data_IF_051051568452
#
_entry.id   IF_051051568452
#
_cell.length_a   1.000
_cell.length_b   1.000
_cell.length_c   1.000
_cell.angle_alpha   90.00
_cell.angle_beta   90.00
_cell.angle_gamma   90.00
#
_symmetry.space_group_name_H-M   'P 1'
#
loop_
_entity.id
_entity.type
_entity.pdbx_description
1 polymer ?
#
# COMPACT_ATOMS: atom_id res chain seq x y z
N UNK A 1 -7.54 3.72 -31.67
CA UNK A 1 -8.60 3.29 -30.50
C UNK A 1 -7.08 2.74 -30.01
N UNK A 2 -6.82 2.92 -28.76
CA UNK A 2 -5.71 2.63 -27.79
C UNK A 2 -6.34 1.28 -27.00
N UNK A 3 -5.23 -0.01 -27.45
CA UNK A 3 -5.56 -1.47 -26.85
C UNK A 3 -5.53 -1.05 -25.33
N UNK A 4 -6.16 -1.83 -24.16
CA UNK A 4 -6.93 -1.97 -23.26
C UNK A 4 -5.34 -2.90 -22.79
N UNK A 5 -5.12 -2.25 -21.90
CA UNK A 5 -3.50 -3.43 -20.88
C UNK A 5 -4.41 -4.12 -20.10
N UNK A 6 -4.18 -4.84 -19.23
CA UNK A 6 -4.56 -5.79 -18.21
C UNK A 6 -3.32 -5.64 -17.28
N UNK A 7 -3.26 -5.57 -16.07
CA UNK A 7 -2.39 -5.41 -15.37
C UNK A 7 -2.44 -6.21 -13.89
N UNK A 8 -1.96 -7.31 -13.38
CA UNK A 8 -2.12 -7.42 -12.30
C UNK A 8 -1.10 -7.23 -11.18
N UNK A 9 -1.33 -7.10 -9.98
CA UNK A 9 -0.70 -6.36 -8.97
C UNK A 9 -1.80 -6.23 -7.61
N UNK A 10 -0.86 -5.74 -6.67
CA UNK A 10 -2.06 -5.57 -5.11
C UNK A 10 -1.64 -4.16 -4.70
N UNK A 11 -3.28 -4.26 -4.37
CA UNK A 11 -3.02 -2.56 -3.77
C UNK A 11 -2.66 -2.08 -2.81
N UNK A 12 -2.25 -1.03 -2.93
CA UNK A 12 -0.71 -0.54 -2.05
C UNK A 12 -1.64 0.17 -0.46
N UNK A 13 -2.12 1.20 -1.02
CA UNK A 13 -2.86 2.45 0.27
C UNK A 13 -4.16 1.86 0.52
N UNK A 14 -4.94 2.61 1.17
CA UNK A 14 -6.71 3.02 1.08
C UNK A 14 -6.51 3.82 -0.37
N UNK A 15 -7.85 3.33 -0.79
CA UNK A 15 -8.24 4.09 -1.82
C UNK A 15 -9.19 5.14 -1.60
N UNK A 16 -9.14 6.26 -2.35
CA UNK A 16 -9.61 7.52 -2.18
C UNK A 16 -10.72 8.26 -3.37
N UNK A 17 -11.61 8.84 -2.66
CA UNK A 17 -12.17 9.23 -3.71
C UNK A 17 -11.95 10.01 -4.49
N UNK A 18 -11.90 10.14 -5.77
CA UNK A 18 -11.40 11.20 -6.80
C UNK A 18 -12.17 12.58 -6.91
N UNK A 19 -13.68 12.77 -6.01
CA UNK A 19 -14.06 14.08 -6.05
C UNK A 19 -15.34 13.91 -4.67
N UNK A 20 -15.94 15.27 -4.65
CA UNK A 20 -16.73 14.74 -3.36
C UNK A 20 -18.62 14.09 -3.93
N UNK A 21 -18.40 13.90 -4.74
CA UNK A 21 -19.68 13.07 -5.10
C UNK A 21 -19.49 11.79 -4.99
N UNK A 22 -18.09 10.62 -5.20
CA UNK A 22 -17.28 9.81 -4.66
C UNK A 22 -18.33 9.00 -6.30
N UNK A 23 -17.32 9.91 -7.68
CA UNK A 23 -18.25 9.14 -8.59
C UNK A 23 -16.87 8.92 -9.41
N UNK A 24 -15.66 9.00 -8.42
CA UNK A 24 -14.33 8.97 -9.46
C UNK A 24 -13.37 8.50 -8.40
N UNK A 25 -12.59 7.27 -8.23
CA UNK A 25 -11.40 6.64 -7.35
C UNK A 25 -10.22 7.00 -7.84
N UNK A 26 -9.46 7.34 -6.69
CA UNK A 26 -8.28 7.25 -7.44
C UNK A 26 -7.54 6.13 -6.33
N UNK A 27 -6.43 5.67 -6.96
CA UNK A 27 -5.01 4.53 -6.16
C UNK A 27 -4.04 3.84 -6.75
N UNK A 28 -3.43 3.39 -5.88
CA UNK A 28 -2.11 2.94 -6.02
C UNK A 28 -2.19 1.16 -6.31
N UNK A 29 -1.27 0.78 -7.30
CA UNK A 29 -1.26 -0.84 -7.68
C UNK A 29 0.26 -0.82 -7.55
N UNK A 30 0.52 -2.10 -6.57
CA UNK A 30 1.94 -2.49 -6.76
C UNK A 30 2.22 -3.96 -7.99
N UNK A 31 2.89 -3.28 -9.25
CA UNK A 31 2.73 -3.96 -10.12
C UNK A 31 3.93 -4.98 -10.11
N UNK A 32 4.34 -6.15 -10.32
CA UNK A 32 5.63 -6.84 -10.16
C UNK A 32 5.72 -7.50 -11.37
N UNK A 33 6.24 -6.93 -12.61
CA UNK A 33 6.24 -7.64 -13.75
C UNK A 33 7.21 -8.74 -13.89
N UNK A 34 7.98 -8.88 -12.95
CA UNK A 34 9.01 -9.84 -12.43
C UNK A 34 8.23 -10.72 -10.96
N UNK A 35 8.70 -11.77 -11.18
CA UNK A 35 9.05 -12.22 -9.67
C UNK A 35 9.64 -11.84 -8.99
N UNK A 36 11.03 -10.82 -9.32
CA UNK A 36 12.08 -9.70 -9.10
C UNK A 36 11.21 -8.94 -8.04
N UNK A 37 11.80 -8.51 -6.71
CA UNK A 37 11.15 -7.50 -5.82
C UNK A 37 11.61 -6.00 -6.16
N UNK A 38 12.83 -6.12 -6.84
CA UNK A 38 13.67 -5.11 -7.60
C UNK A 38 12.76 -4.31 -8.57
N UNK A 39 11.65 -5.29 -9.15
CA UNK A 39 11.41 -4.79 -10.55
C UNK A 39 9.78 -3.85 -10.30
N UNK A 40 9.67 -3.85 -8.73
CA UNK A 40 8.39 -3.49 -8.43
C UNK A 40 7.94 -2.40 -9.01
N UNK A 41 6.86 -1.74 -9.79
CA UNK A 41 6.63 -0.59 -9.91
C UNK A 41 5.01 0.35 -8.99
N UNK A 42 4.96 1.11 -8.51
CA UNK A 42 3.86 1.96 -7.82
C UNK A 42 2.75 2.97 -8.91
N UNK A 43 2.13 2.02 -9.84
CA UNK A 43 1.18 2.33 -10.59
C UNK A 43 -0.06 3.39 -9.93
N UNK A 44 0.03 4.94 -10.32
CA UNK A 44 -1.63 5.61 -10.39
C UNK A 44 -2.65 5.03 -10.81
N UNK A 45 -3.46 4.93 -10.44
CA UNK A 45 -4.72 4.19 -10.85
C UNK A 45 -5.99 5.48 -10.62
N UNK A 46 -6.78 5.65 -12.27
CA UNK A 46 -8.08 6.14 -11.73
C UNK A 46 -9.22 5.47 -12.15
N UNK A 47 -10.44 5.67 -11.58
CA UNK A 47 -11.77 5.24 -12.31
C UNK A 47 -12.83 6.47 -12.26
N UNK A 48 -12.85 6.33 -13.67
CA UNK A 48 -14.15 7.55 -13.45
C UNK A 48 -15.86 6.70 -13.92
N UNK A 49 -16.02 5.98 -13.75
CA UNK A 49 -17.22 5.00 -14.04
C UNK A 49 -17.58 4.95 -12.68
N UNK A 50 -18.99 5.70 -12.18
CA UNK A 50 -19.40 5.62 -10.95
C UNK A 50 -19.62 4.63 -10.15
N UNK A 51 -20.34 2.92 -10.72
CA UNK A 51 -20.17 2.20 -10.19
C UNK A 51 -18.87 1.66 -9.87
N UNK A 52 -17.93 1.94 -10.57
CA UNK A 52 -16.69 0.97 -10.44
C UNK A 52 -16.02 1.56 -9.22
N UNK A 53 -16.40 3.14 -8.97
CA UNK A 53 -15.86 3.90 -8.35
C UNK A 53 -16.34 3.44 -7.12
N UNK A 54 -17.20 3.39 -6.84
CA UNK A 54 -18.04 3.36 -5.14
C UNK A 54 -17.47 1.40 -5.17
N UNK A 55 -17.26 0.42 -5.65
CA UNK A 55 -16.75 -0.43 -5.60
C UNK A 55 -15.61 -0.41 -5.20
N UNK A 56 -14.74 0.36 -6.00
CA UNK A 56 -12.80 0.81 -5.43
C UNK A 56 -12.90 1.40 -4.32
N UNK A 57 -14.05 2.21 -3.44
CA UNK A 57 -13.65 3.20 -2.39
C UNK A 57 -14.11 2.04 -1.59
N UNK A 58 -15.59 1.50 -1.09
CA UNK A 58 -16.50 0.63 -0.49
C UNK A 58 -15.74 -0.91 -0.35
N UNK A 59 -15.23 -1.48 -1.44
CA UNK A 59 -15.02 -2.71 -1.31
C UNK A 59 -13.87 -3.44 -1.59
N UNK A 60 -13.13 -2.18 -1.89
CA UNK A 60 -11.47 -3.01 -1.66
C UNK A 60 -10.82 -2.47 -0.35
N UNK A 61 -9.61 -3.52 -0.37
CA UNK A 61 -8.97 -3.00 1.13
C UNK A 61 -6.97 -3.25 0.45
N UNK A 62 -6.59 -2.68 1.12
CA UNK A 62 -4.65 -3.00 0.73
C UNK A 62 -4.30 -4.36 1.27
N UNK A 63 -3.45 -4.75 -0.08
CA UNK A 63 -3.11 -6.09 -0.10
C UNK A 63 -3.94 -7.23 -1.20
N UNK A 64 -5.05 -6.36 -1.45
CA UNK A 64 -5.99 -7.09 -2.16
C UNK A 64 -5.10 -7.04 -3.58
N UNK A 65 -5.34 -8.44 -3.97
CA UNK A 65 -4.61 -8.78 -5.61
C UNK A 65 -6.11 -8.65 -6.71
N UNK A 66 -5.46 -7.74 -7.65
CA UNK A 66 -5.95 -6.88 -8.42
C UNK A 66 -5.70 -7.40 -10.03
N UNK A 67 -6.64 -8.02 -10.94
CA UNK A 67 -6.43 -7.52 -12.11
C UNK A 67 -7.21 -5.58 -12.23
N UNK A 68 -6.39 -5.03 -13.36
CA UNK A 68 -7.30 -3.48 -13.55
C UNK A 68 -7.23 -3.63 -15.10
N UNK A 69 -7.89 -3.34 -16.04
CA UNK A 69 -7.60 -3.09 -17.16
C UNK A 69 -8.06 -1.99 -17.43
N UNK A 70 -7.45 -1.54 -18.66
CA UNK A 70 -7.88 -0.14 -19.37
C UNK A 70 -6.34 0.66 -20.01
N UNK A 71 -5.80 1.79 -19.78
CA UNK A 71 -5.12 2.73 -20.74
C UNK A 71 -4.28 3.08 -19.97
N UNK A 72 -3.01 3.40 -20.42
CA UNK A 72 -1.79 3.94 -19.75
C UNK A 72 -1.77 5.38 -19.91
N UNK A 73 -1.87 6.51 -19.78
CA UNK A 73 -1.78 7.56 -19.67
C UNK A 73 -0.52 8.00 -19.75
N UNK A 74 0.24 8.40 -20.42
CA UNK A 74 1.50 8.81 -20.21
C UNK A 74 1.36 10.53 -20.07
N UNK A 75 2.90 10.91 -19.60
CA UNK A 75 2.63 12.67 -19.28
C UNK A 75 3.49 13.36 -20.53
N UNK A 76 2.64 14.13 -20.78
CA UNK A 76 2.59 15.05 -21.77
C UNK A 76 3.49 16.09 -21.50
N UNK A 77 3.33 16.74 -20.37
CA UNK A 77 4.24 17.52 -19.34
C UNK A 77 5.42 17.31 -18.11
N UNK A 78 6.52 17.80 -17.96
CA UNK A 78 7.55 17.00 -17.32
C UNK A 78 6.64 17.56 -15.92
N UNK A 79 6.73 16.20 -14.99
CA UNK A 79 6.04 16.92 -13.23
C UNK A 79 5.01 15.82 -13.25
N UNK A 80 4.28 15.77 -14.54
CA UNK A 80 2.80 14.76 -14.51
C UNK A 80 3.43 13.46 -14.36
N UNK A 81 2.77 12.80 -13.41
CA UNK A 81 3.18 11.10 -13.18
C UNK A 81 2.21 10.68 -14.00
N UNK A 82 2.59 9.41 -14.51
CA UNK A 82 2.08 8.43 -15.53
C UNK A 82 0.96 7.87 -14.83
N UNK A 83 -0.26 7.62 -15.39
CA UNK A 83 -1.49 7.51 -14.66
C UNK A 83 -2.06 6.29 -15.60
N UNK A 84 -2.87 4.85 -15.29
CA UNK A 84 -3.59 4.24 -15.66
C UNK A 84 -5.14 4.22 -15.54
N UNK A 85 -5.81 4.46 -15.97
CA UNK A 85 -7.16 4.87 -16.26
C UNK A 85 -8.01 3.22 -16.85
N UNK A 86 -8.19 2.86 -15.23
CA UNK A 86 -9.30 1.68 -15.32
C UNK A 86 -10.44 1.68 -15.92
N UNK A 87 -11.14 0.91 -16.78
CA UNK A 87 -12.11 0.62 -17.33
C UNK A 87 -12.96 -0.67 -16.41
N UNK A 88 -12.17 -1.29 -16.05
CA UNK A 88 -12.66 -2.87 -15.46
C UNK A 88 -11.60 -2.98 -14.88
N UNK A 89 -12.53 -3.87 -13.41
CA UNK A 89 -10.99 -4.60 -12.42
C UNK A 89 -12.11 -5.84 -11.70
N UNK A 90 -11.00 -6.25 -11.20
CA UNK A 90 -11.47 -7.91 -10.73
C UNK A 90 -10.43 -8.18 -9.79
N UNK A 91 -10.99 -8.53 -8.73
CA UNK A 91 -10.26 -8.84 -7.20
C UNK A 91 -10.39 -10.45 -7.78
N UNK A 92 -8.81 -10.45 -8.00
CA UNK A 92 -7.95 -12.16 -7.87
C UNK A 92 -7.88 -13.23 -6.73
N UNK A 93 -7.69 -12.06 -5.67
CA UNK A 93 -7.43 -12.42 -3.98
C UNK A 93 -7.70 -11.42 -3.20
N UNK A 94 -8.84 -11.21 -2.26
CA UNK A 94 -8.67 -11.24 -1.16
C UNK A 94 -7.66 -10.96 -0.40
N UNK A 95 -7.61 -9.46 -0.13
CA UNK A 95 -6.21 -9.33 1.35
C UNK A 95 -6.65 -10.49 2.57
N UNK A 96 -5.76 -11.15 3.30
CA UNK A 96 -6.51 -11.58 4.24
C UNK A 96 -6.36 -10.80 5.23
N UNK A 97 -7.73 -10.45 5.38
CA UNK A 97 -8.31 -9.36 6.80
C UNK A 97 -7.78 -10.07 8.44
N UNK A 98 -6.91 -10.09 8.59
CA UNK A 98 -6.44 -10.00 10.04
C UNK A 98 -7.32 -9.39 11.04
N UNK A 99 -8.06 -10.47 11.40
CA UNK A 99 -9.72 -9.96 12.31
C UNK A 99 -9.44 -9.75 13.31
N UNK A 100 -9.45 -8.70 14.26
CA UNK A 100 -9.22 -8.65 15.63
C UNK A 100 -9.07 -10.27 16.48
N UNK A 101 -8.56 -10.90 16.95
CA UNK A 101 -8.24 -11.70 18.30
C UNK A 101 -7.81 -13.35 17.84
N UNK A 102 -7.87 -13.26 16.26
CA UNK A 102 -7.02 -14.43 16.18
C UNK A 102 -4.91 -14.40 16.43
N UNK A 103 -4.78 -15.54 17.45
CA UNK A 103 -2.80 -15.20 17.99
C UNK A 103 -2.22 -15.70 16.53
N UNK A 104 -2.58 -14.77 15.35
CA UNK A 104 -1.67 -15.25 14.23
C UNK A 104 -0.78 -13.56 14.45
N UNK A 105 0.51 -14.01 14.67
CA UNK A 105 1.80 -12.44 14.17
C UNK A 105 1.43 -12.12 12.81
N UNK A 106 1.08 -10.97 13.13
CA UNK A 106 0.65 -9.75 11.94
C UNK A 106 2.48 -9.23 11.62
N UNK A 107 2.55 -8.96 10.29
CA UNK A 107 3.78 -7.95 10.14
C UNK A 107 3.06 -7.15 8.99
N UNK A 108 3.16 -5.74 9.41
CA UNK A 108 2.57 -4.68 9.10
C UNK A 108 4.00 -3.70 8.90
N UNK A 109 4.11 -2.98 7.75
CA UNK A 109 4.70 -1.77 7.13
C UNK A 109 4.08 -0.22 7.72
N UNK A 110 4.58 0.15 8.88
CA UNK A 110 4.24 2.06 8.73
C UNK A 110 5.41 2.51 8.61
N UNK A 111 5.21 3.22 6.84
CA UNK A 111 5.95 4.53 6.72
C UNK A 111 7.65 3.44 6.16
N UNK A 112 8.67 3.71 6.77
CA UNK A 112 10.00 3.29 6.69
C UNK A 112 10.35 2.38 7.64
N UNK A 113 9.22 1.18 8.54
CA UNK A 113 9.40 0.57 9.87
C UNK A 113 9.13 -0.26 9.39
N UNK A 114 8.95 -1.52 10.22
CA UNK A 114 8.11 -2.69 9.54
C UNK A 114 7.95 -3.24 11.39
N UNK A 115 6.84 -3.73 11.69
CA UNK A 115 6.27 -3.80 12.89
C UNK A 115 5.96 -5.29 12.39
N UNK A 116 6.43 -5.90 13.94
CA UNK A 116 6.06 -7.94 13.79
C UNK A 116 4.99 -7.30 15.12
N UNK A 117 3.63 -8.15 15.27
CA UNK A 117 3.14 -8.27 16.15
C UNK A 117 3.60 -9.51 16.55
N UNK A 118 3.61 -9.79 17.84
CA UNK A 118 3.85 -11.33 18.06
C UNK A 118 2.26 -11.66 18.40
N UNK A 119 1.68 -12.75 17.84
CA UNK A 119 0.52 -13.46 18.38
C UNK A 119 0.32 -13.96 19.94
N UNK A 120 1.68 -14.49 20.18
CA UNK A 120 1.49 -14.93 21.42
C UNK A 120 1.65 -13.84 22.62
N UNK A 121 2.03 -13.04 22.75
CA UNK A 121 2.60 -12.18 23.39
C UNK A 121 1.94 -10.37 23.05
N UNK A 122 1.28 -10.67 22.08
CA UNK A 122 1.11 -9.12 22.26
C UNK A 122 2.07 -7.72 21.35
N UNK A 123 3.26 -8.15 21.95
CA UNK A 123 4.28 -7.63 21.87
C UNK A 123 4.91 -7.01 20.47
N UNK A 124 4.97 -5.62 20.01
CA UNK A 124 5.26 -5.40 18.72
C UNK A 124 6.69 -5.13 18.64
N UNK A 125 7.73 -5.72 17.83
CA UNK A 125 8.68 -5.61 17.01
C UNK A 125 9.00 -4.61 16.40
N UNK A 126 9.65 -3.68 16.29
CA UNK A 126 10.07 -2.86 15.20
C UNK A 126 11.45 -2.68 14.73
N UNK A 127 11.58 -2.69 13.45
CA UNK A 127 12.69 -2.94 12.65
C UNK A 127 12.52 -1.84 11.44
N UNK A 128 13.82 -1.01 10.90
CA UNK A 128 13.56 -0.30 9.45
C UNK A 128 13.37 -1.38 8.34
N UNK A 129 13.05 -0.66 7.30
CA UNK A 129 12.97 -1.23 5.79
C UNK A 129 14.50 -2.19 5.52
N UNK A 130 15.54 -2.11 5.82
CA UNK A 130 16.47 -2.27 6.01
C UNK A 130 17.32 -3.24 6.57
N UNK A 131 16.11 -3.14 7.43
CA UNK A 131 16.75 -4.67 8.66
C UNK A 131 17.53 -4.02 9.71
N UNK A 132 17.67 -2.83 10.06
CA UNK A 132 17.96 -1.94 11.47
C UNK A 132 17.35 -2.35 12.45
N UNK A 133 17.30 -2.64 13.57
CA UNK A 133 16.74 -3.04 14.52
C UNK A 133 16.75 -1.66 15.59
N UNK A 134 15.00 -1.26 15.87
CA UNK A 134 14.83 -0.41 16.41
C UNK A 134 14.20 -0.55 18.14
N UNK A 135 13.90 -1.44 18.14
CA UNK A 135 13.30 -2.11 19.87
C UNK A 135 12.03 -2.90 19.38
N UNK A 136 11.60 -2.82 20.94
CA UNK A 136 10.04 -3.47 21.31
C UNK A 136 9.11 -2.64 21.84
N UNK A 137 7.97 -2.45 21.44
CA UNK A 137 6.92 -0.98 22.23
C UNK A 137 5.52 -2.86 22.72
N UNK A 138 5.16 -2.38 24.09
CA UNK A 138 4.38 -3.37 24.61
C UNK A 138 2.97 -3.13 24.51
N UNK A 139 2.82 -1.94 24.07
CA UNK A 139 1.35 -1.48 23.75
C UNK A 139 1.63 0.06 22.31
N UNK A 140 0.50 -0.41 21.08
CA UNK A 140 0.80 0.50 20.37
C UNK A 140 1.30 2.13 20.08
N UNK A 141 0.70 2.51 21.58
CA UNK A 141 1.21 3.90 21.25
C UNK A 141 2.63 4.23 21.88
N UNK A 142 2.54 3.18 22.59
CA UNK A 142 4.13 3.64 22.97
C UNK A 142 5.40 3.57 21.82
N UNK A 143 5.10 3.04 20.68
CA UNK A 143 5.70 3.31 19.19
C UNK A 143 6.35 4.26 18.44
N UNK A 144 5.56 5.79 18.43
CA UNK A 144 6.13 6.64 18.53
C UNK A 144 7.07 7.70 19.10
N UNK A 145 7.29 6.76 20.28
CA UNK A 145 8.22 7.55 21.38
C UNK A 145 9.35 6.54 20.85
N UNK A 146 9.30 5.34 20.88
CA UNK A 146 10.59 4.53 20.32
C UNK A 146 11.41 4.56 18.77
N UNK A 147 10.55 5.19 18.13
CA UNK A 147 11.10 5.58 16.79
C UNK A 147 11.91 6.69 17.05
N UNK A 148 11.06 7.92 17.74
CA UNK A 148 11.77 8.82 18.25
C UNK A 148 12.89 8.73 18.72
N UNK A 149 13.13 7.89 19.69
CA UNK A 149 14.34 7.51 20.24
C UNK A 149 15.39 6.96 19.80
N UNK A 150 15.16 6.04 18.66
CA UNK A 150 15.86 6.02 17.38
C UNK A 150 16.18 6.89 16.61
N UNK A 151 15.47 7.36 16.03
CA UNK A 151 15.80 8.64 14.98
C UNK A 151 16.88 9.82 15.80
N UNK A 152 16.72 10.20 16.92
CA UNK A 152 17.70 10.74 17.85
C UNK A 152 18.60 10.40 18.19
N UNK A 153 18.76 9.31 18.62
CA UNK A 153 20.12 8.37 18.38
C UNK A 153 21.05 7.70 17.27
N UNK A 154 20.39 8.08 16.35
CA UNK A 154 20.64 8.08 15.03
C UNK A 154 21.19 9.19 14.23
N UNK A 155 21.63 10.41 15.07
CA UNK A 155 21.88 11.99 14.15
C UNK A 155 23.36 12.08 14.02
N UNK A 156 23.83 12.37 13.56
CA UNK A 156 25.41 11.84 12.66
C UNK A 156 26.19 12.39 13.75
N UNK A 157 27.08 11.72 14.25
CA UNK A 157 28.60 11.91 15.17
C UNK A 157 29.17 12.85 14.34
N UNK A 158 29.31 13.91 14.56
CA UNK A 158 30.28 15.15 13.95
C UNK A 158 31.29 14.15 13.02
N UNK A 159 32.11 14.07 12.37
CA UNK A 159 33.71 14.90 12.29
C UNK A 159 33.42 15.81 11.14
#
# INVERSE_FOLDING_TARGET
MADAIALDGFLYEETMPGDVHESTARFRVIVSPTDERTDEMILPCSVADPALAHTVIHDLVPGDKLRVTGCLRLPRTPGEPMQFVVNALTVLQTALQLTDGAYESVLERCGTYLHYIDGDTGQVQVWTEHGSWVGWAEQPDELAALVAAFEHGQAPGGE
#
